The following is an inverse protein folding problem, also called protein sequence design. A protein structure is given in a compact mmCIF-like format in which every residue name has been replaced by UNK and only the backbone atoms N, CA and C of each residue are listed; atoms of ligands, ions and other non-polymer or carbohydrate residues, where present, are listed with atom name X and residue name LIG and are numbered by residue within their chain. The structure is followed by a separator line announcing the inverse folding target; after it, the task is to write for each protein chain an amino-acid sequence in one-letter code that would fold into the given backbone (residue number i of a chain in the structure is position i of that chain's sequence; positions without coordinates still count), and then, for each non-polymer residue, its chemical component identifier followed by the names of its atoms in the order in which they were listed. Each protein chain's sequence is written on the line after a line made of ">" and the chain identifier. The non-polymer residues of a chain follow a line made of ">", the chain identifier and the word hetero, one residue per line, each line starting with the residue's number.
data_IF_546524947453
#
_entry.id   IF_546524947453
#
_cell.length_a   1.000
_cell.length_b   1.000
_cell.length_c   1.000
_cell.angle_alpha   90.00
_cell.angle_beta   90.00
_cell.angle_gamma   90.00
#
_symmetry.space_group_name_H-M   'P 1'
#
loop_
_entity.id
_entity.type
_entity.pdbx_description
1 polymer ?
#
# COMPACT_ATOMS: atom_id res chain seq x y z
N UNK A 1 -50.60 18.34 16.57
CA UNK A 1 -49.95 17.75 15.66
C UNK A 1 -48.28 17.56 15.09
N UNK A 2 -47.74 16.57 16.38
CA UNK A 2 -46.71 16.24 16.59
C UNK A 2 -45.69 15.51 14.67
N UNK A 3 -45.17 16.41 14.32
CA UNK A 3 -44.93 15.45 12.72
C UNK A 3 -43.59 14.72 13.36
N UNK A 4 -43.70 13.34 13.04
CA UNK A 4 -42.44 12.71 13.33
C UNK A 4 -41.32 12.79 12.19
N UNK A 5 -40.22 13.35 12.10
CA UNK A 5 -39.26 13.14 10.73
C UNK A 5 -38.52 11.92 11.38
N UNK A 6 -38.97 10.64 10.32
CA UNK A 6 -37.98 9.60 10.11
C UNK A 6 -37.15 9.82 9.28
N UNK A 7 -35.74 10.17 9.66
CA UNK A 7 -34.57 10.23 9.23
C UNK A 7 -34.16 9.07 8.79
N UNK A 8 -34.54 8.35 7.27
CA UNK A 8 -33.70 7.06 6.78
C UNK A 8 -32.74 7.05 6.49
N UNK A 9 -31.67 6.62 7.24
CA UNK A 9 -29.83 6.32 6.71
C UNK A 9 -29.81 5.81 5.75
N UNK A 10 -29.93 5.91 4.09
CA UNK A 10 -29.69 4.76 3.72
C UNK A 10 -28.35 4.51 3.34
N UNK A 11 -27.58 3.54 4.22
CA UNK A 11 -26.43 2.91 4.88
C UNK A 11 -26.10 2.09 3.03
N UNK A 12 -25.95 3.17 1.98
CA UNK A 12 -25.12 2.88 0.34
C UNK A 12 -23.91 1.96 1.62
N UNK A 13 -23.73 0.38 0.63
CA UNK A 13 -22.73 -0.50 1.02
C UNK A 13 -21.15 -0.03 1.53
N UNK A 14 -21.01 0.68 2.77
CA UNK A 14 -19.59 0.84 3.20
C UNK A 14 -19.01 -0.43 3.27
N UNK A 15 -18.31 -1.05 1.98
CA UNK A 15 -16.91 -1.98 2.36
C UNK A 15 -16.11 -1.73 3.44
N UNK A 16 -16.44 -2.66 4.61
CA UNK A 16 -15.57 -2.27 5.58
C UNK A 16 -14.30 -3.14 5.51
N UNK A 17 -13.52 -2.62 5.11
CA UNK A 17 -11.89 -3.75 4.73
C UNK A 17 -11.30 -3.10 6.21
N UNK A 18 -11.01 -4.54 6.95
CA UNK A 18 -10.79 -4.27 8.16
C UNK A 18 -9.08 -4.75 7.44
N UNK A 19 -8.45 -4.10 7.01
CA UNK A 19 -6.72 -4.31 6.51
C UNK A 19 -5.63 -3.56 8.36
N UNK A 20 -5.22 -4.30 8.70
CA UNK A 20 -4.90 -3.92 10.14
C UNK A 20 -3.73 -2.68 9.28
N UNK A 21 -3.41 -1.68 9.60
CA UNK A 21 -2.32 -0.84 9.25
C UNK A 21 -1.29 -1.07 10.21
N UNK A 22 -0.38 -0.96 9.42
CA UNK A 22 1.03 -1.09 10.78
C UNK A 22 1.24 -2.10 11.36
N UNK A 23 0.77 -3.52 10.71
CA UNK A 23 1.17 -5.00 10.88
C UNK A 23 2.35 -4.96 10.50
N UNK A 24 3.08 -6.00 11.25
CA UNK A 24 4.74 -5.98 10.54
C UNK A 24 5.06 -6.47 9.48
N UNK A 25 5.78 -5.84 8.36
CA UNK A 25 5.73 -6.04 6.83
C UNK A 25 7.58 -6.75 7.22
N UNK A 26 7.28 -7.92 6.66
CA UNK A 26 8.83 -8.82 6.54
C UNK A 26 9.08 -8.62 5.30
N UNK A 27 10.38 -8.12 5.13
CA UNK A 27 11.34 -7.09 4.38
C UNK A 27 12.53 -8.20 4.27
N UNK A 28 12.98 -8.70 3.61
CA UNK A 28 14.43 -9.75 3.26
C UNK A 28 15.70 -8.53 3.48
N UNK A 29 16.33 -8.62 3.98
CA UNK A 29 17.42 -7.83 4.54
C UNK A 29 18.65 -7.77 3.48
N UNK A 30 18.28 -8.57 2.52
CA UNK A 30 19.37 -8.75 1.24
C UNK A 30 18.85 -8.40 0.12
N UNK A 31 17.72 -8.13 0.44
CA UNK A 31 16.63 -7.09 -1.16
C UNK A 31 17.07 -5.88 -1.05
N UNK A 32 17.80 -5.55 -2.31
CA UNK A 32 18.21 -4.24 -2.86
C UNK A 32 16.80 -3.61 -3.80
N UNK A 33 16.24 -2.31 -3.52
CA UNK A 33 15.03 -2.11 -4.11
C UNK A 33 15.97 -0.51 -4.99
N UNK A 34 15.46 -0.03 -5.81
CA UNK A 34 15.29 1.06 -6.61
C UNK A 34 15.17 2.14 -6.07
N UNK A 35 15.91 3.51 -5.80
CA UNK A 35 15.25 4.62 -5.83
C UNK A 35 15.98 5.72 -6.23
N UNK A 36 15.62 6.88 -6.28
CA UNK A 36 15.75 7.80 -7.00
C UNK A 36 16.38 8.86 -5.97
N UNK A 37 17.38 9.25 -6.21
CA UNK A 37 18.43 9.86 -5.31
C UNK A 37 18.90 11.06 -6.47
N UNK A 38 19.05 11.66 -5.39
CA UNK A 38 19.79 13.22 -6.22
C UNK A 38 21.30 13.37 -6.55
N UNK A 39 21.87 14.00 -7.24
CA UNK A 39 23.06 13.83 -7.60
C UNK A 39 23.45 15.07 -8.58
N UNK A 40 24.22 16.55 -7.45
CA UNK A 40 23.39 17.73 -8.65
C UNK A 40 21.72 18.01 -8.47
N UNK A 41 22.36 18.61 -9.82
CA UNK A 41 21.17 19.00 -10.52
C UNK A 41 20.40 17.80 -11.64
N UNK A 42 20.79 16.02 -11.32
CA UNK A 42 20.08 15.27 -11.89
C UNK A 42 19.84 14.27 -11.14
N UNK A 43 18.38 13.09 -11.19
CA UNK A 43 18.32 12.34 -10.48
C UNK A 43 18.96 11.19 -11.15
N UNK A 44 19.18 10.10 -10.47
CA UNK A 44 20.05 8.62 -10.44
C UNK A 44 19.42 7.97 -9.40
N UNK A 45 18.97 6.53 -10.07
CA UNK A 45 18.47 5.54 -9.58
C UNK A 45 19.91 4.44 -8.58
N UNK A 46 19.41 4.28 -7.48
CA UNK A 46 20.56 3.48 -6.64
C UNK A 46 19.52 2.63 -6.35
N UNK A 47 20.40 1.42 -6.23
CA UNK A 47 19.83 0.12 -5.50
C UNK A 47 20.80 0.44 -4.21
N UNK A 48 19.25 0.12 -2.91
CA UNK A 48 19.86 0.02 -1.55
C UNK A 48 18.93 -0.70 -0.96
N UNK A 49 19.24 -1.60 -0.10
CA UNK A 49 18.65 -1.99 0.95
C UNK A 49 18.55 -1.24 2.68
N UNK A 50 19.07 -0.41 2.43
CA UNK A 50 19.52 0.65 3.53
C UNK A 50 19.27 2.09 2.94
N UNK A 51 18.36 2.72 2.45
CA UNK A 51 18.58 4.10 1.39
C UNK A 51 18.81 4.70 2.07
N UNK A 52 18.23 4.76 3.61
CA UNK A 52 18.40 6.29 4.75
C UNK A 52 20.09 6.38 4.99
N UNK A 53 21.01 5.45 4.31
CA UNK A 53 22.21 5.25 4.96
C UNK A 53 22.82 6.09 3.72
N UNK A 54 22.53 6.49 2.51
CA UNK A 54 22.76 7.23 1.19
C UNK A 54 23.07 8.29 1.59
N UNK A 55 24.36 8.84 0.61
CA UNK A 55 25.00 10.21 0.52
C UNK A 55 24.62 10.58 -1.26
N UNK A 56 24.56 11.56 -1.52
CA UNK A 56 23.06 12.61 -1.15
C UNK A 56 21.99 11.33 -0.60
N UNK A 57 20.92 12.20 0.36
CA UNK A 57 20.21 11.60 0.77
C UNK A 57 18.94 11.50 -0.54
N UNK A 58 18.20 10.41 -0.39
CA UNK A 58 17.33 10.15 -1.28
C UNK A 58 16.16 11.04 -1.47
N UNK A 59 15.41 11.35 -2.36
CA UNK A 59 14.17 12.72 -2.55
C UNK A 59 12.86 11.44 -2.37
N UNK A 60 12.23 11.96 -1.56
CA UNK A 60 11.06 11.43 -0.98
C UNK A 60 9.89 12.69 -0.28
N UNK A 61 8.92 12.30 -0.65
CA UNK A 61 7.48 12.96 -0.13
C UNK A 61 7.24 12.60 1.60
N UNK A 62 7.13 13.60 2.07
CA UNK A 62 7.05 13.11 3.56
C UNK A 62 5.65 12.39 4.09
N UNK A 63 5.24 11.28 4.96
CA UNK A 63 4.45 10.82 4.82
C UNK A 63 3.59 11.38 6.51
N UNK A 64 2.34 11.42 6.37
CA UNK A 64 1.24 11.15 5.42
C UNK A 64 1.70 11.81 3.79
N UNK A 65 1.14 10.74 2.96
CA UNK A 65 0.81 11.61 1.65
C UNK A 65 -0.49 11.83 1.55
N UNK A 66 -0.78 12.96 0.77
CA UNK A 66 -2.26 13.51 0.43
C UNK A 66 -1.88 14.27 -1.09
N UNK A 67 -3.21 13.67 -1.42
CA UNK A 67 -3.60 14.86 -2.98
C UNK A 67 -4.66 15.39 -2.64
N UNK A 68 -4.51 16.07 -3.32
CA UNK A 68 -5.86 17.57 -3.84
C UNK A 68 -6.13 17.29 -5.05
N UNK A 69 -7.24 16.70 -4.69
CA UNK A 69 -7.68 16.61 -6.57
C UNK A 69 -8.58 17.82 -7.32
N UNK A 70 -7.54 18.10 -8.34
CA UNK A 70 -7.91 19.47 -9.42
C UNK A 70 -8.54 18.73 -10.82
N UNK A 71 -10.14 19.37 -10.99
CA UNK A 71 -10.59 18.58 -11.65
C UNK A 71 -10.55 19.23 -12.71
N UNK A 72 -10.16 20.20 -12.85
CA UNK A 72 -9.98 20.50 -14.44
C UNK A 72 -8.99 19.74 -15.55
N UNK A 73 -9.70 19.90 -16.68
CA UNK A 73 -9.83 18.97 -17.58
C UNK A 73 -10.17 17.41 -17.67
N UNK A 74 -10.97 17.14 -16.43
CA UNK A 74 -11.47 15.65 -16.44
C UNK A 74 -12.08 15.10 -17.47
N UNK A 75 -11.91 13.40 -17.71
CA UNK A 75 -13.43 13.27 -18.46
C UNK A 75 -14.40 13.14 -17.92
N UNK A 76 -14.97 13.50 -17.06
CA UNK A 76 -16.14 13.47 -16.70
C UNK A 76 -16.71 11.74 -16.56
N UNK A 77 -17.61 11.06 -17.34
CA UNK A 77 -18.00 9.80 -17.43
C UNK A 77 -17.67 9.68 -18.55
N UNK A 78 -16.83 8.28 -18.62
CA UNK A 78 -16.50 7.75 -19.95
C UNK A 78 -17.56 6.71 -19.91
N UNK A 79 -18.24 5.88 -20.97
CA UNK A 79 -18.76 5.21 -21.31
C UNK A 79 -18.01 4.33 -22.24
N UNK A 80 -18.03 2.92 -22.22
CA UNK A 80 -17.48 2.32 -23.75
C UNK A 80 -18.67 0.78 -24.09
N UNK A 81 -18.65 0.64 -25.57
CA UNK A 81 -20.19 -0.30 -25.81
C UNK A 81 -19.56 -1.82 -25.62
N UNK A 82 -20.48 -2.81 -24.91
CA UNK A 82 -20.49 -3.66 -24.58
C UNK A 82 -20.87 -4.77 -25.73
N UNK A 83 -21.49 -6.53 -25.32
CA UNK A 83 -22.09 -7.18 -25.78
C UNK A 83 -23.43 -7.10 -25.79
N UNK A 84 -24.34 -6.18 -24.37
CA UNK A 84 -25.24 -5.89 -24.04
C UNK A 84 -25.71 -4.35 -24.09
N UNK A 85 -25.04 -3.37 -24.13
CA UNK A 85 -25.17 -2.01 -24.68
C UNK A 85 -23.90 -1.31 -24.22
N UNK A 86 -24.28 -0.10 -23.72
CA UNK A 86 -22.96 0.81 -23.02
C UNK A 86 -22.81 0.17 -21.45
N UNK A 87 -21.43 0.12 -20.93
CA UNK A 87 -21.12 0.36 -19.54
C UNK A 87 -20.41 1.52 -19.02
N UNK A 88 -20.70 2.13 -18.12
CA UNK A 88 -19.76 3.49 -17.28
C UNK A 88 -18.86 2.69 -16.73
N UNK A 89 -17.78 2.89 -17.53
CA UNK A 89 -16.23 2.23 -17.23
C UNK A 89 -15.02 3.25 -16.55
N UNK A 90 -15.51 4.48 -16.40
CA UNK A 90 -14.98 5.75 -15.66
C UNK A 90 -16.01 7.16 -14.98
N UNK A 91 -16.16 6.91 -13.72
CA UNK A 91 -16.84 8.17 -13.57
C UNK A 91 -16.69 9.22 -12.03
N UNK A 92 -16.29 10.27 -12.31
CA UNK A 92 -15.61 11.28 -11.58
C UNK A 92 -15.86 10.75 -9.96
N UNK A 93 -17.44 10.82 -10.10
CA UNK A 93 -18.19 10.21 -8.35
C UNK A 93 -17.29 9.57 -7.91
N UNK A 94 -16.69 8.24 -8.24
CA UNK A 94 -15.84 7.16 -7.98
C UNK A 94 -14.47 7.71 -7.76
N UNK A 95 -14.04 8.11 -8.62
CA UNK A 95 -12.48 8.84 -8.82
C UNK A 95 -11.57 9.35 -7.71
N UNK A 96 -13.10 9.98 -6.98
CA UNK A 96 -12.50 10.51 -5.27
C UNK A 96 -11.71 9.10 -4.41
N UNK A 97 -12.92 8.13 -4.25
CA UNK A 97 -12.43 6.78 -3.52
C UNK A 97 -11.28 6.02 -3.98
N UNK A 98 -11.22 5.83 -5.55
CA UNK A 98 -9.78 5.45 -6.07
C UNK A 98 -8.99 6.25 -5.61
N UNK A 99 -8.92 7.46 -5.23
CA UNK A 99 -7.34 8.40 -4.94
C UNK A 99 -7.45 8.03 -3.66
N UNK A 100 -8.42 8.29 -2.48
CA UNK A 100 -8.35 7.51 -1.32
C UNK A 100 -7.95 6.30 -1.12
N UNK A 101 -8.50 5.72 -1.69
CA UNK A 101 -7.72 4.00 -1.14
C UNK A 101 -6.61 4.29 -1.64
N UNK A 102 -6.24 4.48 -3.18
CA UNK A 102 -4.20 4.47 -3.04
C UNK A 102 -3.48 4.97 -1.85
N UNK A 103 -4.16 6.61 -1.30
CA UNK A 103 -3.58 7.01 -0.21
C UNK A 103 -3.95 6.42 0.95
N UNK A 104 -4.55 5.17 1.24
CA UNK A 104 -4.83 4.43 2.54
C UNK A 104 -3.94 3.38 2.49
N UNK A 105 -3.67 2.92 1.26
CA UNK A 105 -2.51 1.23 1.35
C UNK A 105 -1.53 1.78 1.40
N UNK A 106 -0.89 3.13 0.82
CA UNK A 106 0.54 3.82 0.92
C UNK A 106 0.60 4.21 2.26
N UNK A 107 0.19 5.25 3.24
CA UNK A 107 -0.09 5.69 4.34
C UNK A 107 -0.01 4.61 5.28
N UNK A 108 -1.24 3.49 5.35
CA UNK A 108 -1.05 2.33 5.74
C UNK A 108 0.66 1.62 6.30
N UNK A 109 0.90 1.30 5.34
CA UNK A 109 2.20 0.70 5.37
C UNK A 109 3.28 1.16 6.69
N UNK A 110 2.92 2.33 7.05
CA UNK A 110 3.85 3.05 8.17
C UNK A 110 2.98 3.11 9.63
N UNK A 111 1.45 2.95 9.26
CA UNK A 111 0.42 3.42 10.25
C UNK A 111 0.48 4.43 10.27
N UNK A 112 -0.11 5.38 9.19
CA UNK A 112 0.06 7.11 9.11
C UNK A 112 -1.38 7.12 8.20
N UNK A 113 -2.39 6.12 8.19
CA UNK A 113 -3.14 6.49 7.53
C UNK A 113 -4.33 7.66 7.98
N UNK A 114 -4.47 7.55 9.42
CA UNK A 114 -5.60 8.18 10.58
C UNK A 114 -4.41 9.92 10.45
N UNK A 115 -3.13 9.87 10.51
CA UNK A 115 -2.48 10.66 10.71
C UNK A 115 -3.29 11.97 9.77
N UNK A 116 -3.69 13.01 10.24
CA UNK A 116 -3.64 14.34 9.03
C UNK A 116 -3.01 14.69 7.96
N UNK A 117 -3.29 15.42 7.21
CA UNK A 117 -2.62 15.70 6.17
C UNK A 117 -1.89 17.13 6.08
N UNK A 118 -2.31 17.72 7.51
CA UNK A 118 -1.47 19.12 7.87
C UNK A 118 -0.24 18.77 8.14
N UNK A 119 0.27 17.61 8.61
CA UNK A 119 1.49 16.99 9.16
C UNK A 119 2.31 15.87 8.09
N UNK A 120 1.62 15.92 6.94
CA UNK A 120 2.48 15.20 5.84
C UNK A 120 2.55 16.25 4.75
N UNK A 121 2.53 15.41 3.63
CA UNK A 121 3.20 16.20 2.11
C UNK A 121 1.74 16.11 1.15
N UNK A 122 1.74 17.71 1.10
CA UNK A 122 0.03 17.96 0.44
C UNK A 122 0.66 17.95 -1.30
N UNK A 123 0.36 17.20 -2.19
CA UNK A 123 0.55 17.37 -3.75
C UNK A 123 -0.76 17.11 -4.32
N UNK A 124 -0.98 17.82 -5.74
CA UNK A 124 -2.05 17.96 -6.46
C UNK A 124 -2.22 16.41 -7.19
N UNK A 125 -3.19 16.15 -8.16
CA UNK A 125 -3.55 15.14 -9.11
C UNK A 125 -4.31 15.70 -9.90
N UNK A 126 -4.26 15.85 -11.12
CA UNK A 126 -5.42 16.75 -11.94
C UNK A 126 -5.16 15.53 -13.27
N UNK A 127 -5.94 15.95 -14.11
CA UNK A 127 -6.03 15.24 -15.49
C UNK A 127 -5.79 16.65 -16.69
N UNK A 128 -5.15 16.02 -17.24
CA UNK A 128 -4.48 17.28 -18.63
C UNK A 128 -4.66 16.87 -19.96
N UNK A 129 -5.34 17.81 -20.75
CA UNK A 129 -5.15 17.57 -22.10
C UNK A 129 -4.33 17.82 -23.19
N UNK A 130 -3.13 18.66 -23.13
CA UNK A 130 -2.10 19.56 -23.38
C UNK A 130 -1.13 18.23 -23.50
N UNK A 131 -1.13 17.45 -24.24
CA UNK A 131 0.41 16.24 -24.47
C UNK A 131 1.40 17.12 -24.13
N UNK A 132 1.73 18.62 -23.90
CA UNK A 132 3.02 19.22 -24.21
C UNK A 132 3.51 19.10 -22.46
N UNK A 133 2.38 18.81 -21.65
CA UNK A 133 2.37 18.73 -20.11
C UNK A 133 3.09 17.61 -19.95
N UNK A 134 2.77 16.08 -20.71
CA UNK A 134 3.54 15.19 -20.75
C UNK A 134 5.01 14.49 -21.19
N UNK A 135 5.86 13.95 -20.41
CA UNK A 135 7.27 13.79 -20.89
C UNK A 135 7.22 12.56 -21.89
N UNK A 136 6.11 11.37 -21.71
CA UNK A 136 5.56 10.72 -22.45
C UNK A 136 4.17 10.75 -23.39
N UNK A 137 3.76 10.49 -24.18
CA UNK A 137 2.62 10.85 -24.84
C UNK A 137 1.38 9.64 -24.23
N UNK A 138 1.84 8.76 -24.50
CA UNK A 138 1.03 7.58 -24.37
C UNK A 138 1.04 6.81 -23.18
N UNK A 139 1.38 7.52 -22.19
CA UNK A 139 1.61 7.34 -20.59
C UNK A 139 0.38 7.47 -20.46
N UNK A 140 -0.41 6.59 -19.24
CA UNK A 140 -1.53 6.96 -18.42
C UNK A 140 -1.73 8.27 -17.42
N UNK A 141 -0.23 7.65 -16.98
CA UNK A 141 -0.11 9.19 -16.00
C UNK A 141 1.39 9.64 -15.96
N UNK A 142 1.82 10.64 -15.45
CA UNK A 142 3.43 10.64 -14.95
C UNK A 142 3.27 11.60 -13.33
N UNK A 143 4.08 10.45 -12.35
CA UNK A 143 4.28 11.60 -11.55
C UNK A 143 5.48 12.73 -11.65
N UNK A 144 5.43 14.28 -11.76
CA UNK A 144 6.26 15.13 -11.46
C UNK A 144 6.49 15.75 -10.28
N UNK A 145 7.59 14.40 -9.66
CA UNK A 145 8.61 15.05 -8.83
C UNK A 145 9.03 16.26 -8.60
N UNK A 146 9.08 17.73 -8.44
CA UNK A 146 9.61 18.52 -8.00
C UNK A 146 10.37 18.36 -6.66
N UNK A 147 11.64 18.88 -6.88
CA UNK A 147 12.87 19.29 -5.72
C UNK A 147 13.55 20.26 -5.82
N UNK A 148 14.27 21.13 -4.74
CA UNK A 148 15.07 22.10 -4.92
C UNK A 148 16.47 21.94 -4.58
N UNK A 149 17.47 22.22 -4.69
CA UNK A 149 18.78 22.40 -3.81
C UNK A 149 19.17 23.83 -2.90
N UNK A 150 19.43 23.61 -1.70
CA UNK A 150 19.45 24.71 -1.13
C UNK A 150 21.38 24.84 -1.46
N UNK A 151 21.31 26.54 -1.71
CA UNK A 151 22.72 26.75 -2.33
C UNK A 151 23.62 26.48 -1.20
N UNK A 152 25.25 25.53 -2.41
CA UNK A 152 26.13 25.39 -1.61
C UNK A 152 25.75 24.00 -0.94
N UNK A 153 24.35 23.17 -1.33
CA UNK A 153 24.79 21.29 -1.02
C UNK A 153 24.40 20.78 -2.28
N UNK A 154 24.65 19.33 -1.95
CA UNK A 154 24.65 18.28 -3.12
C UNK A 154 23.12 17.88 -2.63
N UNK A 155 22.69 18.02 -1.42
CA UNK A 155 21.47 17.45 -0.93
C UNK A 155 20.40 17.85 -1.43
N UNK A 156 18.87 17.40 -1.89
CA UNK A 156 17.90 18.32 -2.36
C UNK A 156 16.78 18.14 -1.20
N UNK A 157 15.81 19.24 -1.60
CA UNK A 157 14.65 18.44 -0.92
C UNK A 157 13.24 18.84 -1.74
N UNK A 158 12.82 17.55 -1.16
CA UNK A 158 11.46 17.39 -2.25
C UNK A 158 10.06 18.51 -1.87
N UNK A 159 9.77 19.21 -2.59
CA UNK A 159 8.67 20.22 -2.81
C UNK A 159 7.35 19.55 -3.36
N UNK A 160 6.62 19.16 -1.96
CA UNK A 160 5.60 18.38 -1.89
C UNK A 160 4.38 19.70 -2.86
N UNK A 161 4.52 21.02 -2.86
CA UNK A 161 3.48 21.89 -3.02
C UNK A 161 3.37 22.39 -4.50
N UNK A 162 4.58 21.63 -5.23
CA UNK A 162 5.13 21.73 -6.79
C UNK A 162 4.79 20.62 -7.18
N UNK A 163 4.99 19.41 -6.17
CA UNK A 163 4.57 17.77 -6.80
C UNK A 163 3.01 17.67 -7.08
N UNK A 164 3.10 16.65 -8.46
CA UNK A 164 2.00 16.50 -8.89
C UNK A 164 1.55 15.08 -9.58
N UNK A 165 0.91 14.61 -9.31
CA UNK A 165 0.25 13.56 -10.33
C UNK A 165 -0.62 13.86 -11.74
N UNK A 166 0.12 13.65 -12.90
CA UNK A 166 -0.91 14.34 -14.19
C UNK A 166 -1.15 12.89 -15.42
N UNK A 167 -2.64 13.00 -14.41
CA UNK A 167 -3.25 11.91 -15.65
C UNK A 167 -4.02 12.31 -17.10
N UNK A 168 -3.38 10.91 -17.98
CA UNK A 168 -2.98 11.50 -19.40
C UNK A 168 -4.57 11.97 -19.84
N UNK A 169 -5.72 13.00 -20.07
CA UNK A 169 -6.70 12.86 -20.54
C UNK A 169 -6.47 13.76 -22.61
N UNK A 170 -5.28 13.71 -22.94
CA UNK A 170 -4.94 14.30 -24.29
C UNK A 170 -5.74 13.09 -25.36
N UNK A 171 -5.65 13.61 -26.69
CA UNK A 171 -6.27 13.17 -27.45
C UNK A 171 -5.46 12.24 -27.72
N UNK A 172 -4.24 12.03 -28.09
CA UNK A 172 -3.23 10.92 -28.14
C UNK A 172 -3.55 9.58 -27.06
N UNK A 173 -3.57 9.65 -25.87
CA UNK A 173 -3.69 9.03 -25.07
C UNK A 173 -5.11 8.23 -25.24
N UNK A 174 -6.60 9.18 -25.13
CA UNK A 174 -7.53 8.88 -25.74
C UNK A 174 -7.79 8.18 -27.05
N UNK A 175 -6.66 7.53 -27.73
CA UNK A 175 -6.13 6.69 -28.84
C UNK A 175 -7.25 7.09 -30.35
N UNK A 176 -7.54 5.83 -31.57
CA UNK A 176 -8.59 6.26 -32.48
C UNK A 176 -9.49 6.33 -31.53
N UNK A 177 -10.27 7.15 -32.55
CA UNK A 177 -11.91 6.98 -32.52
C UNK A 177 -12.39 6.26 -33.81
N UNK A 178 -12.74 4.97 -33.27
CA UNK A 178 -13.55 3.91 -33.45
C UNK A 178 -14.33 3.98 -32.85
N UNK A 179 -15.57 3.82 -33.88
CA UNK A 179 -17.47 3.56 -33.79
C UNK A 179 -17.66 4.68 -32.53
N UNK A 180 -16.94 6.06 -32.15
CA UNK A 180 -17.53 7.13 -31.46
C UNK A 180 -16.38 7.22 -30.07
N UNK A 181 -15.80 6.32 -30.23
CA UNK A 181 -15.00 5.77 -28.52
C UNK A 181 -13.56 5.01 -28.73
N UNK A 182 -13.33 5.61 -27.62
CA UNK A 182 -11.58 5.89 -27.72
C UNK A 182 -10.48 4.39 -27.41
N UNK A 183 -9.60 3.99 -28.32
CA UNK A 183 -9.26 2.94 -28.12
C UNK A 183 -7.92 2.91 -26.97
N UNK A 184 -7.80 4.03 -26.02
CA UNK A 184 -7.66 3.85 -25.09
C UNK A 184 -7.94 4.82 -23.60
N UNK A 185 -8.45 3.98 -22.09
CA UNK A 185 -9.31 4.54 -21.46
C UNK A 185 -9.24 4.75 -19.68
N UNK A 186 -9.19 5.23 -19.60
CA UNK A 186 -9.42 4.85 -17.87
C UNK A 186 -10.40 4.12 -17.19
N UNK A 187 -10.62 2.93 -16.35
CA UNK A 187 -11.58 2.49 -15.72
C UNK A 187 -11.46 2.58 -14.42
N UNK A 188 -12.46 2.92 -13.34
CA UNK A 188 -12.72 3.02 -11.69
C UNK A 188 -12.37 1.61 -11.50
N UNK A 189 -11.87 1.15 -10.39
CA UNK A 189 -11.56 -0.02 -9.21
C UNK A 189 -12.91 -1.27 -9.64
N UNK A 190 -14.07 -0.80 -9.54
CA UNK A 190 -15.45 -0.81 -9.42
C UNK A 190 -15.87 -1.68 -10.28
N UNK A 191 -15.27 -1.45 -11.99
CA UNK A 191 -15.93 -1.18 -13.05
C UNK A 191 -15.67 -3.03 -13.57
N UNK A 192 -16.73 -3.58 -13.64
CA UNK A 192 -16.47 -4.73 -14.23
C UNK A 192 -16.07 -5.50 -15.96
N UNK A 193 -15.72 -3.91 -16.47
CA UNK A 193 -15.23 -4.04 -17.63
C UNK A 193 -13.56 -4.66 -17.95
N UNK A 194 -13.09 -4.34 -16.73
CA UNK A 194 -11.53 -5.10 -17.21
C UNK A 194 -11.64 -6.70 -17.15
N UNK A 195 -12.92 -7.59 -17.56
CA UNK A 195 -12.95 -8.95 -17.44
C UNK A 195 -13.51 -9.23 -19.08
N UNK A 196 -13.79 -8.41 -19.61
CA UNK A 196 -13.92 -8.60 -21.37
C UNK A 196 -12.61 -8.15 -22.25
N UNK A 197 -11.98 -9.51 -21.85
CA UNK A 197 -10.49 -9.55 -22.80
C UNK A 197 -10.60 -9.49 -24.08
N UNK A 198 -11.75 -9.14 -25.11
CA UNK A 198 -12.00 -9.11 -26.46
C UNK A 198 -12.12 -7.87 -27.06
N UNK A 199 -12.11 -6.90 -25.65
CA UNK A 199 -12.38 -5.29 -26.23
C UNK A 199 -11.42 -4.97 -27.28
N UNK A 200 -11.49 -4.13 -28.61
CA UNK A 200 -10.57 -3.31 -29.08
C UNK A 200 -10.37 -2.13 -28.52
N UNK A 201 -10.68 -2.20 -27.05
CA UNK A 201 -10.17 -1.03 -26.28
C UNK A 201 -9.37 -1.81 -24.78
N UNK A 202 -7.62 -0.91 -25.22
CA UNK A 202 -7.66 -1.13 -23.91
C UNK A 202 -7.61 0.42 -22.57
N UNK A 203 -7.78 -0.64 -21.52
CA UNK A 203 -8.49 0.58 -20.36
C UNK A 203 -7.55 0.17 -19.80
N UNK A 204 -7.37 1.33 -18.74
CA UNK A 204 -6.15 1.28 -17.47
C UNK A 204 -7.06 1.64 -16.16
N UNK A 205 -6.93 0.64 -15.13
CA UNK A 205 -7.40 0.44 -14.29
C UNK A 205 -6.93 1.76 -13.10
N UNK A 206 -7.38 2.37 -13.02
CA UNK A 206 -7.26 3.82 -12.31
C UNK A 206 -6.52 3.88 -10.89
N UNK A 207 -7.39 3.28 -10.05
CA UNK A 207 -6.27 2.75 -8.87
C UNK A 207 -5.39 2.25 -9.00
N UNK A 208 -4.63 1.71 -9.86
CA UNK A 208 -3.29 0.86 -9.69
C UNK A 208 -2.43 1.99 -10.18
N UNK A 209 -2.78 2.93 -11.33
CA UNK A 209 -2.19 4.14 -11.44
C UNK A 209 -2.22 4.99 -10.97
N UNK A 210 -3.05 5.36 -9.99
CA UNK A 210 -2.68 6.21 -8.86
C UNK A 210 -1.62 5.64 -8.06
N UNK A 211 -1.71 4.40 -7.85
CA UNK A 211 -0.75 4.00 -6.08
C UNK A 211 0.89 3.83 -7.25
N UNK A 212 0.62 3.52 -8.30
CA UNK A 212 2.17 3.10 -9.11
C UNK A 212 2.78 4.52 -9.21
N UNK A 213 2.29 5.95 -9.43
CA UNK A 213 2.62 7.56 -9.33
C UNK A 213 3.02 7.78 -7.96
N UNK A 214 2.18 7.69 -7.17
CA UNK A 214 2.30 7.54 -5.21
C UNK A 214 3.88 7.41 -5.41
N UNK A 215 3.99 5.88 -5.85
CA UNK A 215 5.37 4.98 -5.32
C UNK A 215 6.40 5.97 -6.30
N UNK A 216 6.51 6.94 -7.62
CA UNK A 216 7.16 7.59 -7.68
C UNK A 216 7.51 9.02 -6.97
N UNK A 217 6.22 8.98 -6.60
CA UNK A 217 6.43 10.21 -5.72
C UNK A 217 6.83 10.31 -4.21
N UNK A 218 6.96 9.01 -3.75
CA UNK A 218 7.44 7.90 -2.72
C UNK A 218 9.17 7.70 -2.87
N UNK A 219 9.69 8.16 -3.88
CA UNK A 219 10.78 8.04 -4.24
C UNK A 219 11.54 6.78 -4.42
N UNK A 220 10.50 5.90 -5.40
CA UNK A 220 10.19 4.74 -5.70
C UNK A 220 10.94 4.58 -6.95
N UNK A 221 11.34 4.12 -7.70
CA UNK A 221 11.84 3.71 -8.85
C UNK A 221 10.93 2.52 -9.56
N UNK A 222 10.74 2.28 -10.84
CA UNK A 222 10.41 0.71 -11.12
C UNK A 222 11.02 -0.34 -10.71
N UNK A 223 10.28 -1.34 -10.54
CA UNK A 223 11.16 -2.76 -10.32
C UNK A 223 11.00 -3.20 -11.94
N UNK A 224 12.52 -3.46 -12.34
CA UNK A 224 12.60 -4.56 -13.53
C UNK A 224 13.37 -5.68 -13.33
N UNK A 225 13.43 -6.62 -13.94
CA UNK A 225 14.33 -8.11 -13.76
C UNK A 225 15.66 -8.03 -13.48
N UNK A 226 16.29 -6.64 -14.72
CA UNK A 226 18.11 -6.44 -14.22
C UNK A 226 18.24 -5.21 -13.42
N UNK A 227 17.27 -4.86 -12.98
CA UNK A 227 17.74 -4.01 -11.81
C UNK A 227 18.31 -4.53 -10.30
N UNK A 228 18.99 -3.55 -10.07
CA UNK A 228 19.47 -4.19 -8.59
C UNK A 228 20.27 -5.31 -8.85
N UNK A 229 20.95 -5.93 -9.21
CA UNK A 229 21.61 -7.00 -9.77
C UNK A 229 20.57 -8.24 -10.15
N UNK A 230 19.27 -8.24 -10.38
CA UNK A 230 18.28 -9.42 -9.85
C UNK A 230 18.06 -10.28 -8.67
N UNK A 231 18.21 -8.97 -7.67
CA UNK A 231 18.23 -8.81 -6.20
C UNK A 231 16.50 -9.08 -5.37
N UNK A 232 15.99 -8.48 -6.98
CA UNK A 232 14.39 -8.65 -6.42
C UNK A 232 14.02 -9.88 -7.27
N UNK A 233 13.13 -10.91 -6.88
CA UNK A 233 13.11 -12.13 -7.30
C UNK A 233 12.19 -11.85 -8.50
N UNK A 234 12.53 -12.70 -9.54
CA UNK A 234 12.20 -12.64 -10.94
C UNK A 234 10.26 -12.29 -11.60
N UNK A 235 10.23 -10.54 -11.44
CA UNK A 235 8.93 -10.00 -11.62
C UNK A 235 8.09 -10.72 -10.81
N UNK A 236 7.13 -9.94 -9.40
CA UNK A 236 6.26 -10.06 -9.34
C UNK A 236 5.61 -9.46 -10.16
N UNK A 237 4.86 -10.15 -11.41
CA UNK A 237 3.84 -8.92 -12.77
C UNK A 237 3.23 -8.20 -11.53
N UNK A 238 2.64 -8.58 -10.22
CA UNK A 238 1.70 -8.36 -9.34
C UNK A 238 2.12 -6.89 -8.31
N UNK A 239 3.56 -6.66 -8.75
CA UNK A 239 3.76 -5.71 -8.01
C UNK A 239 3.34 -4.13 -8.60
N UNK A 240 3.03 -3.10 -8.16
CA UNK A 240 2.51 -1.53 -8.67
C UNK A 240 3.24 -1.03 -9.32
N UNK A 241 4.86 -1.20 -8.77
CA UNK A 241 6.33 -0.56 -9.20
C UNK A 241 6.42 -1.38 -10.29
N UNK A 242 5.73 -2.07 -11.16
CA UNK A 242 6.94 -2.88 -12.21
C UNK A 242 6.60 -2.02 -13.27
N UNK A 243 8.01 -2.28 -13.91
CA UNK A 243 7.82 -1.19 -15.34
C UNK A 243 6.83 -1.37 -16.57
N UNK A 244 6.28 -2.60 -16.48
CA UNK A 244 5.24 -3.27 -17.48
C UNK A 244 3.70 -3.53 -17.16
N UNK A 245 3.37 -2.45 -16.08
CA UNK A 245 1.51 -2.26 -16.25
C UNK A 245 1.10 -2.58 -17.60
N UNK A 246 0.45 -3.57 -17.37
CA UNK A 246 -0.41 -3.66 -18.68
C UNK A 246 -1.81 -3.10 -18.79
N UNK A 247 -2.28 -2.78 -20.15
CA UNK A 247 -3.42 -2.36 -20.29
C UNK A 247 -4.44 -3.85 -19.67
N UNK A 248 -5.70 -3.95 -19.40
CA UNK A 248 -6.81 -4.59 -19.12
C UNK A 248 -6.46 -5.85 -17.76
N UNK A 249 -5.45 -5.30 -17.14
CA UNK A 249 -5.09 -5.62 -15.82
C UNK A 249 -6.07 -5.53 -14.88
N UNK A 250 -6.59 -6.09 -13.68
CA UNK A 250 -7.47 -6.04 -12.61
C UNK A 250 -6.73 -5.30 -11.39
N UNK A 251 -7.74 -4.62 -10.90
CA UNK A 251 -6.70 -3.46 -9.66
C UNK A 251 -5.94 -4.49 -8.90
N UNK A 252 -4.36 -3.51 -9.15
CA UNK A 252 -3.65 -4.06 -8.34
C UNK A 252 -3.20 -3.69 -6.83
N UNK A 253 -3.23 -4.86 -5.99
CA UNK A 253 -2.65 -4.59 -4.65
C UNK A 253 -1.25 -4.10 -4.73
N UNK A 254 -0.86 -3.60 -3.51
CA UNK A 254 0.94 -3.76 -2.99
C UNK A 254 1.23 -4.49 -2.76
N UNK A 255 1.98 -5.48 -3.80
CA UNK A 255 3.09 -6.20 -3.39
C UNK A 255 3.85 -6.44 -2.03
N UNK A 256 4.40 -7.26 -1.42
CA UNK A 256 5.60 -7.41 -0.46
C UNK A 256 6.57 -6.38 -0.94
N UNK A 257 7.17 -5.92 -1.94
CA UNK A 257 8.06 -5.68 -2.28
C UNK A 257 7.90 -3.99 -2.49
N UNK A 258 6.75 -3.85 -2.95
CA UNK A 258 6.33 -2.93 -3.32
C UNK A 258 6.02 -1.93 -1.29
N UNK A 259 5.66 -2.37 -0.70
CA UNK A 259 5.45 -2.94 0.92
C UNK A 259 6.66 -2.57 1.48
N UNK A 260 7.63 -3.44 1.03
CA UNK A 260 9.00 -3.13 1.80
C UNK A 260 9.96 -1.94 0.99
N UNK A 261 10.00 -1.74 0.11
CA UNK A 261 10.71 -0.38 -0.47
C UNK A 261 10.67 0.28 0.20
N UNK A 262 8.76 0.79 0.58
CA UNK A 262 8.56 2.53 1.06
C UNK A 262 8.86 1.91 2.61
N UNK A 263 8.70 0.91 3.40
CA UNK A 263 8.97 0.65 4.77
C UNK A 263 10.13 1.09 5.05
N UNK A 264 11.68 -0.04 4.35
CA UNK A 264 12.99 0.55 4.13
C UNK A 264 13.35 1.87 4.63
N UNK A 265 12.37 2.90 3.42
CA UNK A 265 13.01 4.36 3.11
C UNK A 265 12.28 5.22 4.08
N UNK A 266 10.86 4.49 4.53
CA UNK A 266 9.75 5.77 5.11
C UNK A 266 9.55 5.67 6.77
N UNK A 267 9.62 3.92 6.89
CA UNK A 267 9.38 3.64 8.33
C UNK A 267 10.55 3.30 9.38
N UNK A 268 11.27 4.36 9.42
CA UNK A 268 12.65 4.06 10.11
C UNK A 268 12.59 2.89 12.14
N UNK A 269 11.54 2.94 12.11
CA UNK A 269 11.16 2.47 13.25
C UNK A 269 10.51 0.79 13.05
N UNK A 270 10.46 0.65 11.88
CA UNK A 270 10.14 -0.75 11.77
C UNK A 270 11.42 -1.66 11.73
N UNK A 271 12.05 -2.09 13.01
CA UNK A 271 12.92 -2.74 13.20
C UNK A 271 12.74 -4.19 12.17
N UNK A 272 13.77 -4.63 11.64
CA UNK A 272 13.54 -5.81 11.04
C UNK A 272 13.79 -7.11 11.99
N UNK A 273 12.48 -7.48 12.80
CA UNK A 273 11.85 -8.54 13.05
C UNK A 273 12.78 -9.81 12.67
N UNK A 274 13.69 -10.33 13.19
CA UNK A 274 14.61 -11.35 12.01
C UNK A 274 13.24 -12.37 12.66
N UNK A 275 12.40 -13.16 11.58
CA UNK A 275 11.65 -14.23 11.68
C UNK A 275 12.50 -15.16 11.80
N UNK A 276 12.26 -15.55 13.23
CA UNK A 276 12.47 -17.44 13.45
C UNK A 276 11.71 -17.72 12.60
N UNK A 277 11.71 -18.86 11.82
CA UNK A 277 10.65 -19.91 11.16
C UNK A 277 10.70 -21.06 12.09
N UNK A 278 10.14 -20.70 13.31
CA UNK A 278 10.07 -22.17 13.80
C UNK A 278 9.19 -22.77 13.29
N UNK A 279 9.75 -24.04 13.56
CA UNK A 279 9.05 -25.26 12.54
C UNK A 279 7.57 -25.30 13.03
N UNK A 280 6.94 -26.10 12.39
CA UNK A 280 5.22 -26.09 12.46
C UNK A 280 5.26 -27.11 14.51
N UNK A 281 5.91 -27.85 14.37
CA UNK A 281 6.08 -28.97 15.37
C UNK A 281 6.63 -28.66 16.76
N UNK A 282 6.59 -27.18 17.03
CA UNK A 282 7.75 -26.64 18.14
C UNK A 282 7.29 -25.85 19.31
N UNK A 283 5.66 -25.23 19.08
CA UNK A 283 5.34 -24.52 19.92
C UNK A 283 3.66 -24.72 20.69
N UNK A 284 3.76 -25.51 21.85
CA UNK A 284 2.63 -25.80 22.47
C UNK A 284 1.80 -25.08 23.82
N UNK A 285 0.51 -24.89 23.62
CA UNK A 285 0.01 -24.11 24.66
C UNK A 285 -1.27 -24.98 25.68
N UNK A 286 -0.62 -25.14 26.75
CA UNK A 286 -1.44 -26.02 28.20
C UNK A 286 -1.02 -25.58 29.36
N UNK A 287 -1.81 -25.78 30.57
CA UNK A 287 -3.73 -26.77 29.81
C UNK A 287 -4.19 -26.02 29.35
N UNK A 288 -5.09 -26.88 28.16
CA UNK A 288 -6.03 -26.61 27.55
C UNK A 288 -7.37 -27.22 27.63
N UNK A 289 -8.49 -26.89 28.20
CA UNK A 289 -8.74 -25.57 28.48
C UNK A 289 -7.65 -25.28 29.73
N UNK A 290 -7.78 -24.35 30.35
CA UNK A 290 -6.87 -23.36 31.01
C UNK A 290 -7.68 -23.12 32.22
N UNK A 291 -7.82 -22.64 33.40
CA UNK A 291 -8.64 -21.64 34.72
C UNK A 291 -7.72 -20.68 35.50
N UNK A 292 -6.67 -20.46 35.41
CA UNK A 292 -5.74 -19.38 35.92
C UNK A 292 -4.09 -19.18 35.19
N UNK A 293 -3.95 -19.92 34.88
CA UNK A 293 -2.51 -20.01 33.92
C UNK A 293 -2.42 -20.94 32.57
N UNK A 294 -2.33 -20.31 31.52
CA UNK A 294 -1.28 -20.76 29.94
C UNK A 294 0.20 -21.05 30.59
N UNK A 295 0.66 -22.10 29.90
CA UNK A 295 1.88 -22.03 29.29
C UNK A 295 2.09 -22.40 27.97
N UNK A 296 3.36 -21.29 27.99
CA UNK A 296 3.97 -21.91 26.74
C UNK A 296 5.21 -22.01 26.65
N UNK A 297 5.41 -23.37 26.04
CA UNK A 297 6.55 -23.95 25.87
C UNK A 297 7.18 -23.86 24.35
N UNK A 298 8.36 -23.51 24.23
CA UNK A 298 9.13 -23.23 22.86
C UNK A 298 10.02 -23.70 22.93
N UNK A 299 10.67 -24.35 21.77
CA UNK A 299 11.62 -25.51 20.91
C UNK A 299 13.29 -24.29 21.88
N UNK A 300 13.71 -24.81 21.54
CA UNK A 300 15.40 -23.90 21.90
C UNK A 300 15.88 -22.70 21.08
N UNK A 301 15.03 -22.94 19.81
CA UNK A 301 15.19 -21.82 18.60
C UNK A 301 14.69 -20.44 19.09
N UNK A 302 13.95 -20.67 19.60
CA UNK A 302 13.92 -18.81 21.14
C UNK A 302 14.90 -17.98 21.55
N UNK A 303 15.96 -18.70 22.04
CA UNK A 303 17.29 -18.20 22.90
C UNK A 303 17.67 -17.21 22.13
N UNK A 304 17.50 -16.72 21.14
CA UNK A 304 18.70 -16.21 20.20
C UNK A 304 17.94 -14.39 19.77
N UNK A 305 16.81 -14.14 20.43
CA UNK A 305 16.15 -12.82 19.92
C UNK A 305 15.93 -12.29 20.93
N UNK A 306 15.41 -10.74 20.36
CA UNK A 306 15.07 -9.54 21.29
C UNK A 306 13.42 -10.01 22.00
N UNK A 307 12.80 -9.13 23.19
CA UNK A 307 11.48 -9.75 23.49
C UNK A 307 10.61 -9.91 22.49
N UNK A 308 9.48 -10.48 22.66
CA UNK A 308 8.60 -11.40 21.91
C UNK A 308 7.61 -10.60 22.62
N UNK A 309 6.49 -10.62 21.79
CA UNK A 309 5.32 -9.80 22.32
C UNK A 309 4.12 -11.45 22.28
N UNK A 310 3.21 -11.43 22.95
CA UNK A 310 2.56 -12.32 23.14
C UNK A 310 0.92 -11.26 22.82
N UNK A 311 -0.01 -11.62 22.23
CA UNK A 311 -1.47 -11.35 22.15
C UNK A 311 -2.35 -12.27 22.52
N UNK A 312 -3.58 -11.96 22.96
CA UNK A 312 -4.89 -13.02 22.95
C UNK A 312 -6.06 -12.35 22.96
N UNK A 313 -6.85 -12.96 21.90
CA UNK A 313 -7.86 -12.30 20.94
C UNK A 313 -9.19 -13.25 21.71
N UNK A 314 -10.44 -12.62 21.47
CA UNK A 314 -11.36 -12.96 22.08
C UNK A 314 -11.80 -13.84 20.77
N UNK A 315 -13.22 -13.53 20.43
CA UNK A 315 -13.69 -14.51 19.23
C UNK A 315 -14.57 -13.38 18.57
N UNK A 316 -14.38 -12.03 19.00
CA UNK A 316 -14.85 -11.08 18.56
C UNK A 316 -13.44 -10.38 17.65
N UNK A 317 -12.23 -10.54 17.96
CA UNK A 317 -10.78 -10.36 17.21
C UNK A 317 -10.64 -9.02 18.41
N UNK A 318 -11.24 -8.85 19.15
CA UNK A 318 -10.55 -7.79 20.29
C UNK A 318 -9.22 -8.13 20.97
N UNK A 319 -8.54 -7.51 21.42
CA UNK A 319 -7.09 -8.09 21.40
C UNK A 319 -7.43 -7.45 23.10
N UNK A 320 -7.63 -9.04 24.16
CA UNK A 320 -7.99 -8.43 25.80
C UNK A 320 -7.09 -9.26 26.50
N UNK A 321 -5.28 -9.12 26.37
CA UNK A 321 -4.47 -9.46 26.78
C UNK A 321 -2.98 -8.87 25.85
N UNK A 322 -2.07 -8.09 26.02
CA UNK A 322 -0.55 -7.96 25.75
C UNK A 322 0.58 -8.46 26.64
N UNK A 323 1.20 -9.62 26.86
CA UNK A 323 2.60 -9.65 27.26
C UNK A 323 3.58 -9.96 26.36
N UNK A 324 4.92 -9.34 27.16
CA UNK A 324 6.45 -9.83 26.35
C UNK A 324 6.82 -10.44 27.15
N UNK A 325 7.61 -11.89 26.48
CA UNK A 325 8.15 -12.74 26.88
C UNK A 325 10.38 -11.84 26.56
N UNK A 326 10.55 -12.61 27.92
CA UNK A 326 12.00 -12.58 27.63
C UNK A 326 12.75 -13.89 26.75
N UNK A 327 13.62 -14.03 26.04
CA UNK A 327 13.92 -14.74 24.78
C UNK A 327 14.74 -15.87 26.01
N UNK A 328 14.63 -15.74 27.06
CA UNK A 328 15.67 -16.93 27.64
C UNK A 328 14.60 -18.26 28.06
N UNK A 329 13.50 -17.58 28.74
CA UNK A 329 12.67 -19.16 29.11
C UNK A 329 11.42 -19.91 28.23
N UNK A 330 11.84 -21.45 28.32
CA UNK A 330 11.42 -21.92 27.09
C UNK A 330 10.32 -22.80 27.45
N UNK A 331 9.79 -22.02 28.78
CA UNK A 331 8.49 -22.08 29.17
C UNK A 331 8.20 -21.04 29.75
N UNK A 332 6.92 -20.14 29.43
CA UNK A 332 6.45 -18.77 29.75
C UNK A 332 4.94 -19.24 30.13
N UNK A 333 4.71 -18.64 31.35
CA UNK A 333 3.39 -18.92 32.09
C UNK A 333 2.65 -17.62 32.01
N UNK A 334 1.55 -17.26 31.98
CA UNK A 334 0.59 -16.37 31.40
C UNK A 334 -0.48 -16.55 32.42
N UNK A 335 -0.82 -15.71 33.21
CA UNK A 335 -2.23 -15.55 33.85
C UNK A 335 -2.83 -15.35 33.21
N UNK A 336 -4.31 -15.86 32.63
CA UNK A 336 -5.67 -15.63 32.09
C UNK A 336 -6.29 -15.92 33.09
N UNK A 337 -6.28 -16.04 34.43
CA UNK A 337 -7.92 -15.55 35.37
C UNK A 337 -8.61 -14.76 35.61
N UNK A 338 -7.76 -13.47 35.15
CA UNK A 338 -8.89 -12.55 34.95
C UNK A 338 -9.89 -12.21 33.29
N UNK A 339 -10.11 -13.40 32.29
CA UNK A 339 -10.41 -13.73 30.95
C UNK A 339 -11.59 -14.35 31.50
N UNK A 340 -13.11 -13.62 31.10
CA UNK A 340 -14.04 -14.37 30.98
C UNK A 340 -13.92 -15.68 30.46
N UNK A 341 -14.69 -16.55 30.81
CA UNK A 341 -14.87 -18.04 29.97
C UNK A 341 -14.95 -18.05 28.89
N UNK A 342 -14.42 -18.78 28.32
CA UNK A 342 -14.07 -18.10 26.30
C UNK A 342 -13.42 -18.86 25.70
N UNK A 343 -13.73 -19.14 24.41
CA UNK A 343 -12.85 -19.40 23.42
C UNK A 343 -11.72 -18.47 22.96
N UNK A 344 -10.41 -18.42 22.94
CA UNK A 344 -9.80 -17.35 22.38
C UNK A 344 -8.29 -18.02 21.66
N UNK A 345 -8.02 -16.55 20.81
CA UNK A 345 -6.75 -16.91 20.01
C UNK A 345 -5.28 -16.61 20.73
N UNK A 346 -4.42 -16.88 20.27
CA UNK A 346 -3.52 -16.55 21.53
C UNK A 346 -2.12 -16.61 19.78
N UNK A 347 -1.61 -15.34 20.12
CA UNK A 347 -1.12 -14.81 18.83
C UNK A 347 0.66 -14.91 19.41
N UNK A 348 1.46 -15.54 18.87
CA UNK A 348 3.00 -15.42 19.42
C UNK A 348 3.72 -15.44 18.23
N UNK A 349 4.24 -14.09 17.93
CA UNK A 349 5.05 -13.78 16.29
C UNK A 349 3.88 -14.08 15.56
N UNK A 350 3.88 -14.57 14.45
CA UNK A 350 2.89 -15.24 13.06
C UNK A 350 2.34 -16.26 13.52
N UNK A 351 2.38 -17.09 14.86
CA UNK A 351 1.78 -18.34 15.06
C UNK A 351 0.42 -18.00 15.91
N UNK A 352 -1.09 -18.67 15.56
CA UNK A 352 -2.05 -18.55 16.40
C UNK A 352 -2.45 -19.74 16.84
N UNK A 353 -2.54 -19.78 18.19
CA UNK A 353 -3.29 -21.42 18.54
C UNK A 353 -4.43 -20.58 19.19
N UNK A 354 -5.29 -22.24 19.86
CA UNK A 354 -6.28 -21.70 20.00
C UNK A 354 -6.43 -22.05 21.74
N UNK A 355 -6.79 -21.82 22.60
CA UNK A 355 -7.22 -21.98 23.71
C UNK A 355 -8.43 -21.73 24.76
N UNK A 356 -9.11 -23.03 25.60
CA UNK A 356 -10.84 -22.86 26.02
C UNK A 356 -10.28 -22.00 27.38
N UNK A 357 -11.23 -21.04 28.54
CA UNK A 357 -10.68 -20.60 28.99
C UNK A 357 -11.99 -21.24 30.21
N UNK A 358 -11.25 -21.87 31.23
CA UNK A 358 -12.54 -22.22 32.36
C UNK A 358 -12.86 -20.94 33.58
#
# INVERSE_FOLDING_TARGET
>A
MNKNIIIIFVLSGMNLFSQVCGDPIYCDPAIKYPYIQCFGKTAKIVCSDSPLTLNPKIIFAKMPICLDIVWKDSPGTIKLPTTIGEEIVFDNSTFANDVMTALYDWNCICGKQNTPCSQGCRMKIRFISNEKELLYKNDPAEADSKWSFPHGTTNCTFDCAKSEIRMNNTKGFKGKLINGYYENNFCNSNSSYYLQANSTYATWNILTIIKHEIGHLLGLHHFNKNMCNGTIPEITSNSVMNSSLGSDAPPKELSIYDKCAVAKLHCPSVTPVEEIQIDDDQTSTYPNPASEYITIQTSEVLKTLQVMEIKIFNTLGECVMTETIHPMTQKQQLNVESLPRGLYYIRIGNRTQIFVKE
#
